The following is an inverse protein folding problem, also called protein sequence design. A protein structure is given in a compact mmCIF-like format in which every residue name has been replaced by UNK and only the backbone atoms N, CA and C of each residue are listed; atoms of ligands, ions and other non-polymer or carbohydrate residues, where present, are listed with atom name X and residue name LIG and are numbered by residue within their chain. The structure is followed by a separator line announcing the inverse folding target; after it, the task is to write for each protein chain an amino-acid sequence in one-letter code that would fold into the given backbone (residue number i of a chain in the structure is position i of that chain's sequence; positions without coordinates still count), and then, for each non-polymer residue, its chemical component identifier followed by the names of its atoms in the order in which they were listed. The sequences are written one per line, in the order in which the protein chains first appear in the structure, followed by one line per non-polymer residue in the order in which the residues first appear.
data_IF_339455318961
#
_entry.id   IF_339455318961
#
_cell.length_a   1.000
_cell.length_b   1.000
_cell.length_c   1.000
_cell.angle_alpha   90.00
_cell.angle_beta   90.00
_cell.angle_gamma   90.00
#
_symmetry.space_group_name_H-M   'P 1'
#
loop_
_entity.id
_entity.type
_entity.pdbx_description
1 polymer ?
#
# COMPACT_ATOMS: atom_id res chain seq x y z
N UNK A 1 -3.69 71.82 -10.91
CA UNK A 1 -4.44 70.64 -11.03
C UNK A 1 -3.55 69.38 -10.93
N UNK A 2 -3.43 68.76 -9.98
CA UNK A 2 -2.14 67.56 -10.22
C UNK A 2 -3.09 66.43 -9.83
N UNK A 3 -3.07 65.53 -11.11
CA UNK A 3 -3.10 64.52 -10.75
C UNK A 3 -2.47 63.69 -10.39
N UNK A 4 -2.88 63.38 -9.28
CA UNK A 4 -2.49 61.75 -8.17
C UNK A 4 -3.12 60.34 -9.05
N UNK A 5 -2.11 59.55 -9.85
CA UNK A 5 -1.85 58.40 -10.21
C UNK A 5 -2.24 57.52 -9.02
N UNK A 6 -3.45 56.68 -8.75
CA UNK A 6 -3.07 55.68 -7.38
C UNK A 6 -2.34 54.36 -8.12
N UNK A 7 -1.43 54.19 -7.53
CA UNK A 7 -1.08 52.69 -7.89
C UNK A 7 -1.77 51.76 -7.60
N UNK A 8 -2.23 50.95 -8.22
CA UNK A 8 -2.65 49.26 -7.91
C UNK A 8 -1.52 48.77 -6.87
N UNK A 9 -1.99 47.57 -6.69
CA UNK A 9 -1.02 47.07 -5.38
C UNK A 9 -0.67 45.99 -6.68
N UNK A 10 0.85 45.89 -6.56
CA UNK A 10 1.13 44.73 -7.34
C UNK A 10 0.40 43.22 -7.12
N UNK A 11 0.10 42.80 -7.96
CA UNK A 11 -0.02 41.30 -7.92
C UNK A 11 0.90 40.32 -7.60
N UNK A 12 0.81 40.27 -6.39
CA UNK A 12 1.65 38.85 -5.92
C UNK A 12 1.45 37.79 -6.43
N UNK A 13 2.85 37.97 -7.36
CA UNK A 13 3.11 36.86 -8.12
C UNK A 13 3.69 35.42 -7.09
N UNK A 14 2.41 34.75 -6.94
CA UNK A 14 2.31 33.03 -6.14
C UNK A 14 3.17 32.74 -7.44
N UNK A 15 4.38 31.79 -6.84
CA UNK A 15 5.18 31.06 -7.41
C UNK A 15 4.51 29.95 -7.43
N UNK A 16 4.46 28.99 -8.67
CA UNK A 16 3.40 27.75 -8.36
C UNK A 16 3.74 26.85 -7.82
N UNK A 17 3.00 26.55 -7.10
CA UNK A 17 3.09 25.48 -6.39
C UNK A 17 3.48 23.98 -6.03
N UNK A 18 4.68 24.48 -6.12
CA UNK A 18 5.21 22.99 -6.27
C UNK A 18 4.91 21.32 -5.92
N UNK A 19 4.58 20.86 -6.92
CA UNK A 19 3.76 19.55 -6.96
C UNK A 19 4.69 18.45 -5.89
N UNK A 20 4.16 18.48 -4.51
CA UNK A 20 4.85 17.38 -3.29
C UNK A 20 4.21 16.46 -3.23
N UNK A 21 4.38 15.35 -3.14
CA UNK A 21 3.85 14.25 -2.22
C UNK A 21 4.07 14.47 -0.55
N UNK A 22 4.28 15.48 -0.29
CA UNK A 22 4.91 15.71 1.27
C UNK A 22 3.75 16.66 1.92
N UNK A 23 2.71 16.72 2.79
CA UNK A 23 1.61 17.11 3.34
C UNK A 23 2.28 18.31 4.38
N UNK A 24 2.64 19.51 3.63
CA UNK A 24 3.09 20.58 4.76
C UNK A 24 2.20 21.33 5.47
N UNK A 25 1.26 20.78 5.63
CA UNK A 25 0.20 21.00 7.25
C UNK A 25 0.07 19.68 8.08
N UNK A 26 0.82 18.81 7.84
CA UNK A 26 0.92 17.34 8.54
C UNK A 26 0.82 17.52 10.16
N UNK A 27 0.71 16.73 10.65
CA UNK A 27 0.66 16.86 12.11
C UNK A 27 2.53 16.62 12.87
N UNK A 28 2.74 15.66 11.95
CA UNK A 28 4.67 15.48 12.40
C UNK A 28 4.82 17.25 12.48
N UNK A 29 4.42 18.01 12.14
CA UNK A 29 5.52 19.54 12.47
C UNK A 29 5.29 19.58 13.84
N UNK A 30 4.62 19.17 14.69
CA UNK A 30 4.47 19.79 15.79
C UNK A 30 5.61 18.66 16.68
N UNK A 31 6.38 18.17 16.20
CA UNK A 31 7.30 17.12 16.83
C UNK A 31 8.55 17.80 16.64
N UNK A 32 9.49 17.49 17.53
CA UNK A 32 10.90 17.74 17.18
C UNK A 32 11.53 18.07 15.84
N UNK A 33 11.88 19.33 15.16
CA UNK A 33 12.65 18.81 13.96
C UNK A 33 13.76 17.98 13.53
N UNK A 34 14.74 17.72 14.13
CA UNK A 34 15.32 16.49 14.39
C UNK A 34 14.37 15.34 13.97
N UNK A 35 13.22 14.91 14.03
CA UNK A 35 12.42 13.71 13.66
C UNK A 35 12.20 13.74 12.24
N UNK A 36 11.72 15.25 11.98
CA UNK A 36 10.95 15.30 10.76
C UNK A 36 11.07 14.51 8.97
N UNK A 37 12.86 14.05 8.81
CA UNK A 37 13.41 13.51 8.06
C UNK A 37 13.24 11.90 8.23
N UNK A 38 13.43 11.61 9.30
CA UNK A 38 12.70 9.84 9.33
C UNK A 38 10.92 9.62 9.41
N UNK A 39 10.43 10.91 9.94
CA UNK A 39 8.92 10.59 9.76
C UNK A 39 8.25 11.23 8.10
N UNK A 40 9.08 11.61 7.69
CA UNK A 40 9.04 11.87 6.15
C UNK A 40 9.72 10.70 5.21
N UNK A 41 10.65 10.28 5.64
CA UNK A 41 11.05 8.44 4.94
C UNK A 41 10.42 7.42 5.65
N UNK A 42 10.00 7.43 6.82
CA UNK A 42 8.96 6.22 6.80
C UNK A 42 7.86 6.86 6.47
N UNK A 43 7.06 7.48 5.48
CA UNK A 43 5.87 8.05 5.12
C UNK A 43 4.97 7.69 6.06
N UNK A 44 5.18 8.20 7.24
CA UNK A 44 4.40 8.53 8.68
C UNK A 44 3.44 9.62 8.43
N UNK A 45 3.78 10.60 7.62
CA UNK A 45 2.65 11.27 7.17
C UNK A 45 1.47 11.10 6.13
N UNK A 46 1.62 10.05 5.55
CA UNK A 46 0.72 9.67 4.52
C UNK A 46 0.44 8.02 4.93
N UNK A 47 -0.90 7.40 5.72
CA UNK A 47 -0.65 6.80 6.22
C UNK A 47 -1.41 5.34 5.51
N UNK A 48 -1.97 5.50 4.34
CA UNK A 48 -2.88 5.04 3.60
C UNK A 48 -2.06 3.34 2.83
N UNK A 49 -0.35 3.36 2.87
CA UNK A 49 0.40 2.75 2.32
C UNK A 49 0.46 1.44 3.40
N UNK A 50 0.82 1.91 4.68
CA UNK A 50 0.62 0.62 5.81
C UNK A 50 -0.53 0.32 5.29
N UNK A 51 -2.01 0.55 5.38
CA UNK A 51 -3.01 0.35 5.75
C UNK A 51 -3.29 -0.79 4.63
N UNK A 52 -3.13 -0.43 2.91
CA UNK A 52 -3.16 -1.23 2.23
C UNK A 52 -2.36 -2.71 2.43
N UNK A 53 -0.71 -2.61 3.17
CA UNK A 53 -0.26 -3.67 3.53
C UNK A 53 -1.16 -4.95 4.25
N UNK A 54 -1.49 -3.71 5.51
CA UNK A 54 -1.75 -4.82 6.32
C UNK A 54 -3.34 -5.70 6.16
N UNK A 55 -4.33 -4.57 5.26
CA UNK A 55 -5.89 -5.18 5.03
C UNK A 55 -5.33 -6.83 4.23
N UNK A 56 -4.26 -7.10 3.60
CA UNK A 56 -5.56 -8.51 3.15
C UNK A 56 -4.86 -9.87 4.69
N UNK A 57 -3.43 -9.97 5.17
CA UNK A 57 -3.60 -10.22 6.58
C UNK A 57 -4.91 -10.44 7.45
N UNK A 58 -5.35 -9.31 7.78
CA UNK A 58 -6.53 -8.71 8.52
C UNK A 58 -7.55 -9.64 7.78
N UNK A 59 -7.76 -9.90 6.49
CA UNK A 59 -8.71 -10.72 5.52
C UNK A 59 -8.57 -12.01 6.63
N UNK A 60 -7.65 -12.70 6.35
CA UNK A 60 -7.14 -13.72 6.34
C UNK A 60 -7.09 -14.45 7.90
N UNK A 61 -6.73 -13.90 8.87
CA UNK A 61 -6.09 -13.81 10.65
C UNK A 61 -7.88 -14.20 11.24
N UNK A 62 -9.19 -13.25 10.86
CA UNK A 62 -10.45 -13.70 11.56
C UNK A 62 -10.97 -15.24 10.84
N UNK A 63 -10.78 -15.21 9.79
CA UNK A 63 -10.77 -16.93 8.53
C UNK A 63 -9.99 -18.51 9.37
N UNK A 64 -9.15 -17.72 10.17
CA UNK A 64 -7.95 -19.06 10.48
C UNK A 64 -7.62 -18.95 12.04
N UNK A 65 -8.26 -17.92 12.49
CA UNK A 65 -7.36 -18.19 14.12
C UNK A 65 -8.48 -19.07 14.95
N UNK A 66 -7.69 -19.39 15.86
CA UNK A 66 -8.40 -20.06 17.06
C UNK A 66 -9.06 -19.32 18.21
N UNK A 67 -9.90 -18.85 18.11
CA UNK A 67 -10.47 -17.99 19.20
C UNK A 67 -10.30 -16.50 19.23
N UNK A 68 -11.05 -15.44 19.63
CA UNK A 68 -11.33 -14.42 19.99
C UNK A 68 -9.95 -13.80 20.60
N UNK A 69 -9.33 -14.12 21.56
CA UNK A 69 -8.11 -13.98 21.80
C UNK A 69 -6.63 -13.52 21.01
N UNK A 70 -6.52 -14.73 19.99
CA UNK A 70 -5.45 -15.01 19.71
C UNK A 70 -6.07 -14.57 17.97
N UNK A 71 -7.00 -13.98 17.74
CA UNK A 71 -7.47 -13.25 16.38
C UNK A 71 -7.05 -11.82 16.68
N UNK A 72 -7.06 -11.32 17.73
CA UNK A 72 -7.22 -9.65 18.32
C UNK A 72 -5.60 -9.43 18.27
N UNK A 73 -4.66 -10.70 19.29
CA UNK A 73 -3.07 -10.80 19.41
C UNK A 73 -2.72 -10.37 17.50
N UNK A 74 -2.95 -11.55 17.05
CA UNK A 74 -2.52 -11.25 15.48
C UNK A 74 -2.59 -10.21 14.86
N UNK A 75 -3.89 -9.38 14.74
CA UNK A 75 -4.23 -8.68 14.38
C UNK A 75 -3.29 -7.60 14.89
N UNK A 76 -3.46 -7.24 15.81
CA UNK A 76 -2.51 -6.27 16.73
C UNK A 76 -0.54 -6.00 16.09
N UNK A 77 0.14 -7.24 16.32
CA UNK A 77 1.48 -7.70 15.67
C UNK A 77 1.25 -7.49 14.05
N UNK A 78 0.30 -8.18 13.37
CA UNK A 78 0.18 -7.39 11.92
C UNK A 78 0.24 -5.85 11.48
N UNK A 79 -0.87 -5.24 12.47
CA UNK A 79 -0.93 -3.88 12.28
C UNK A 79 0.59 -2.97 12.74
N UNK A 80 1.25 -3.77 14.08
CA UNK A 80 2.45 -2.77 13.95
C UNK A 80 3.49 -3.65 13.06
N UNK A 81 3.75 -5.03 12.49
CA UNK A 81 4.83 -5.28 11.34
C UNK A 81 4.21 -4.64 10.33
N UNK A 82 2.71 -4.28 9.86
CA UNK A 82 2.78 -3.72 8.54
C UNK A 82 3.27 -2.02 8.70
N UNK A 83 3.24 -1.74 9.92
CA UNK A 83 3.51 0.39 9.93
C UNK A 83 5.03 0.13 9.46
N UNK A 84 5.75 -0.43 10.43
CA UNK A 84 7.26 -1.23 10.29
C UNK A 84 7.60 -1.34 9.10
N UNK A 85 7.18 -2.42 8.05
CA UNK A 85 7.62 -3.33 7.26
C UNK A 85 7.46 -1.98 5.89
N UNK A 86 6.43 -1.22 6.33
CA UNK A 86 6.11 -0.33 4.97
C UNK A 86 7.45 0.70 5.39
N UNK A 87 7.40 1.27 6.72
CA UNK A 87 8.82 2.44 6.96
C UNK A 87 9.49 1.66 6.18
N UNK A 88 10.10 0.37 6.53
CA UNK A 88 11.49 -0.35 6.14
C UNK A 88 11.58 -0.28 3.94
N UNK A 89 10.21 -0.58 3.68
CA UNK A 89 10.29 -0.50 2.44
C UNK A 89 10.20 0.90 1.67
N UNK A 90 9.49 2.33 2.28
CA UNK A 90 10.06 3.26 1.66
C UNK A 90 11.71 3.49 1.62
N UNK A 91 12.16 3.24 3.20
CA UNK A 91 13.52 3.43 3.20
C UNK A 91 14.79 2.90 1.87
N UNK A 92 14.07 1.84 1.98
CA UNK A 92 14.60 0.99 0.68
C UNK A 92 14.59 1.73 -0.79
N UNK A 93 13.21 1.88 -1.16
CA UNK A 93 12.64 2.51 -2.12
C UNK A 93 13.62 3.55 -1.88
N UNK A 94 13.26 4.41 -1.45
CA UNK A 94 14.35 5.99 -1.42
C UNK A 94 15.78 5.76 -1.69
N UNK A 95 16.05 4.91 -1.33
CA UNK A 95 17.67 4.44 -1.54
C UNK A 95 18.06 4.25 -2.61
N UNK A 96 16.91 3.13 -3.48
CA UNK A 96 17.45 2.96 -4.59
C UNK A 96 17.16 3.72 -5.78
N UNK A 97 16.08 4.28 -5.33
CA UNK A 97 15.68 5.91 -6.53
C UNK A 97 16.25 7.37 -6.01
N UNK A 98 17.14 7.61 -5.16
CA UNK A 98 17.45 8.51 -4.66
C UNK A 98 18.01 9.33 -6.27
N UNK A 99 18.91 9.41 -6.98
CA UNK A 99 19.06 10.13 -7.84
C UNK A 99 18.03 10.09 -9.08
N UNK A 100 17.06 9.74 -8.88
CA UNK A 100 16.01 9.83 -9.92
C UNK A 100 14.82 10.47 -9.23
N UNK A 101 14.92 10.60 -7.72
CA UNK A 101 13.93 11.18 -7.27
C UNK A 101 14.19 12.80 -6.96
N UNK A 102 15.33 12.81 -7.39
CA UNK A 102 16.32 14.21 -7.18
C UNK A 102 15.78 15.18 -8.63
N UNK A 103 15.46 14.50 -9.75
CA UNK A 103 15.21 14.63 -11.25
C UNK A 103 13.75 14.60 -10.95
N UNK A 104 12.48 14.58 -10.12
CA UNK A 104 11.35 14.77 -10.38
C UNK A 104 10.84 15.61 -9.48
N UNK A 105 10.30 16.62 -10.19
CA UNK A 105 9.36 17.61 -9.33
C UNK A 105 8.66 17.35 -8.23
N UNK A 106 7.95 16.08 -8.30
CA UNK A 106 7.09 15.47 -6.65
C UNK A 106 7.84 14.95 -5.86
N UNK A 107 9.08 14.22 -6.22
CA UNK A 107 9.87 13.35 -5.21
C UNK A 107 11.38 14.09 -4.99
N UNK A 108 11.40 15.21 -5.30
CA UNK A 108 12.96 16.10 -5.16
C UNK A 108 12.82 16.87 -3.54
N UNK A 109 11.64 16.77 -2.98
CA UNK A 109 11.29 17.36 -1.70
C UNK A 109 11.58 15.85 -0.11
N UNK A 110 11.56 14.69 -0.92
CA UNK A 110 11.97 13.26 0.17
C UNK A 110 13.72 13.97 0.52
N UNK A 111 13.20 13.24 1.77
CA UNK A 111 14.53 13.34 2.42
C UNK A 111 15.83 13.31 2.67
N UNK A 112 15.77 11.62 1.59
CA UNK A 112 17.43 11.32 1.12
C UNK A 112 17.48 12.19 -0.35
N UNK A 113 16.19 12.67 -1.23
CA UNK A 113 16.77 13.32 -2.33
C UNK A 113 16.98 14.82 -1.83
N UNK A 114 16.34 15.19 -1.28
CA UNK A 114 16.77 16.70 -1.20
C UNK A 114 17.70 16.62 0.05
N UNK A 115 18.95 15.58 0.29
CA UNK A 115 19.96 15.66 1.08
C UNK A 115 19.39 16.20 2.86
N UNK A 116 18.15 16.09 3.21
CA UNK A 116 18.07 16.75 4.82
C UNK A 116 18.36 15.55 5.56
N UNK A 117 18.57 14.21 5.09
CA UNK A 117 19.15 12.92 5.96
C UNK A 117 20.23 12.30 4.97
N UNK A 118 21.59 11.78 5.53
CA UNK A 118 22.25 11.11 4.78
C UNK A 118 22.16 10.25 4.84
N UNK A 119 22.81 8.79 4.20
CA UNK A 119 22.57 7.87 3.84
C UNK A 119 23.12 6.92 4.84
N UNK A 120 24.23 7.17 5.24
CA UNK A 120 24.64 6.34 6.43
C UNK A 120 23.64 6.45 7.66
N UNK A 121 22.54 7.80 7.92
CA UNK A 121 21.56 7.64 9.26
C UNK A 121 20.47 7.07 8.53
N UNK A 122 20.38 7.29 6.99
CA UNK A 122 18.96 6.26 6.45
C UNK A 122 19.10 4.66 7.18
N UNK A 123 20.32 4.53 6.21
CA UNK A 123 20.67 2.92 7.23
C UNK A 123 20.52 2.52 8.49
N UNK A 124 21.35 3.36 9.16
CA UNK A 124 20.75 2.88 10.69
C UNK A 124 19.56 3.10 10.91
N UNK A 125 18.81 3.68 10.68
CA UNK A 125 17.40 3.98 10.65
C UNK A 125 16.47 2.51 10.11
N UNK A 126 17.01 2.34 8.57
CA UNK A 126 16.67 1.11 8.09
C UNK A 126 16.86 -0.51 9.47
N UNK A 127 18.25 -0.20 9.26
CA UNK A 127 18.57 -1.29 10.52
C UNK A 127 18.08 -1.31 11.83
N UNK A 128 16.74 -0.19 12.56
CA UNK A 128 15.93 0.01 13.55
C UNK A 128 14.88 -0.85 13.13
N UNK A 129 14.18 -0.37 12.23
CA UNK A 129 13.31 -0.90 11.45
C UNK A 129 13.34 -2.31 11.33
N UNK A 130 14.23 -2.95 11.08
CA UNK A 130 14.53 -4.57 10.67
C UNK A 130 14.44 -4.99 12.17
N UNK A 131 14.99 -4.46 13.11
CA UNK A 131 15.29 -5.09 14.15
C UNK A 131 13.91 -5.29 14.63
N UNK A 132 13.04 -4.09 15.17
CA UNK A 132 11.99 -4.29 15.18
C UNK A 132 10.90 -5.06 14.79
N UNK A 133 10.68 -4.85 13.29
CA UNK A 133 10.09 -6.04 12.13
C UNK A 133 10.50 -7.44 13.03
N UNK A 134 11.79 -7.97 13.09
CA UNK A 134 12.98 -9.27 13.85
C UNK A 134 11.92 -9.55 14.64
N UNK A 135 11.96 -8.15 16.15
CA UNK A 135 10.90 -8.88 17.01
C UNK A 135 9.72 -9.28 16.64
N UNK A 136 8.57 -8.54 16.37
CA UNK A 136 7.70 -8.74 15.60
C UNK A 136 7.69 -10.59 15.41
N UNK A 137 8.23 -10.80 14.30
CA UNK A 137 8.22 -11.82 13.63
C UNK A 137 8.63 -13.33 14.30
N UNK A 138 9.52 -13.15 15.24
CA UNK A 138 10.18 -13.70 16.01
C UNK A 138 8.79 -14.34 17.19
N UNK A 139 7.88 -13.58 17.66
CA UNK A 139 6.64 -13.85 18.42
C UNK A 139 5.83 -14.86 17.11
N UNK A 140 5.91 -15.19 16.43
CA UNK A 140 5.02 -16.16 15.25
C UNK A 140 5.40 -17.68 15.24
N UNK A 141 4.83 -18.38 15.06
CA UNK A 141 5.14 -19.48 15.05
C UNK A 141 6.35 -19.65 13.42
N UNK A 142 6.62 -20.72 13.63
CA UNK A 142 8.12 -20.80 12.60
C UNK A 142 7.65 -21.00 11.58
N UNK A 143 6.47 -21.49 11.05
CA UNK A 143 6.01 -21.44 9.56
C UNK A 143 6.09 -19.99 8.91
N UNK A 144 5.52 -19.18 10.19
CA UNK A 144 5.31 -17.76 9.92
C UNK A 144 6.63 -16.89 9.55
N UNK A 145 7.52 -17.24 10.33
CA UNK A 145 8.89 -16.46 10.21
C UNK A 145 9.49 -17.19 8.81
N UNK A 146 9.47 -18.18 8.66
CA UNK A 146 9.95 -18.60 7.21
C UNK A 146 9.19 -18.25 6.08
N UNK A 147 7.62 -17.93 6.03
CA UNK A 147 6.85 -17.20 4.90
C UNK A 147 7.38 -15.73 5.04
N UNK A 148 7.55 -15.05 6.30
CA UNK A 148 7.78 -13.80 6.44
C UNK A 148 9.18 -13.73 5.93
N UNK A 149 10.28 -14.31 5.92
CA UNK A 149 12.05 -14.58 5.29
C UNK A 149 11.92 -14.56 3.72
N UNK A 150 10.58 -15.74 3.45
CA UNK A 150 10.40 -15.79 1.90
C UNK A 150 10.33 -14.10 1.58
N UNK A 151 9.20 -13.53 1.70
CA UNK A 151 9.01 -12.47 1.53
C UNK A 151 10.29 -11.17 1.21
N UNK A 152 11.36 -11.05 1.63
CA UNK A 152 12.28 -10.37 1.03
C UNK A 152 12.83 -9.96 0.20
N UNK A 153 13.46 -11.45 -0.40
CA UNK A 153 13.32 -10.78 -2.13
C UNK A 153 12.49 -10.49 -2.58
N UNK A 154 11.21 -10.23 -2.99
CA UNK A 154 10.08 -9.17 -3.18
C UNK A 154 9.90 -8.19 -2.57
N UNK A 155 10.28 -7.49 -1.44
CA UNK A 155 10.41 -6.14 -1.02
C UNK A 155 11.71 -5.51 -2.01
N UNK A 156 12.72 -6.69 -1.78
CA UNK A 156 14.24 -5.75 -2.08
C UNK A 156 14.43 -5.98 -3.48
N UNK A 157 13.27 -6.56 -4.04
CA UNK A 157 13.31 -6.04 -6.07
C UNK A 157 12.34 -5.31 -6.59
N UNK A 158 11.49 -5.56 -5.49
CA UNK A 158 10.56 -5.42 -6.39
C UNK A 158 10.35 -3.90 -6.70
N UNK A 159 11.60 -2.40 -6.26
CA UNK A 159 11.62 -1.36 -6.73
C UNK A 159 12.56 -1.13 -8.02
N UNK A 160 13.01 -2.04 -8.47
CA UNK A 160 13.43 -2.61 -9.68
C UNK A 160 12.69 -3.36 -11.09
N UNK A 161 11.57 -3.24 -10.71
CA UNK A 161 10.62 -3.79 -11.37
C UNK A 161 9.93 -2.69 -12.79
N UNK A 162 9.88 -1.54 -11.91
CA UNK A 162 9.26 -0.37 -13.13
C UNK A 162 10.13 -0.19 -14.19
N UNK A 163 11.71 -1.01 -13.66
CA UNK A 163 12.88 -0.53 -14.90
C UNK A 163 12.83 -1.79 -15.81
N UNK A 164 11.99 -2.90 -16.01
CA UNK A 164 11.69 -4.15 -16.23
C UNK A 164 11.12 -4.16 -16.96
N UNK A 165 9.69 -3.92 -16.26
CA UNK A 165 8.17 -4.76 -16.63
C UNK A 165 7.84 -2.90 -16.86
N UNK A 166 6.08 -3.76 -17.95
CA UNK A 166 5.27 -2.43 -18.20
C UNK A 166 4.46 -3.00 -16.86
N UNK A 167 4.68 -4.04 -15.82
CA UNK A 167 3.91 -4.22 -14.87
C UNK A 167 3.70 -4.56 -13.63
N UNK A 168 5.11 -3.17 -12.99
CA UNK A 168 5.27 -3.10 -12.31
C UNK A 168 4.14 -3.25 -10.43
N UNK A 169 3.31 -2.78 -10.98
CA UNK A 169 1.88 -2.89 -10.16
C UNK A 169 1.54 -4.56 -9.76
N UNK A 170 1.92 -5.57 -10.60
CA UNK A 170 2.13 -6.61 -10.04
C UNK A 170 2.84 -7.22 -9.52
N UNK A 171 4.04 -6.74 -9.55
CA UNK A 171 4.87 -7.66 -8.25
C UNK A 171 5.06 -6.83 -7.46
N UNK A 172 4.11 -5.65 -7.03
CA UNK A 172 3.54 -4.40 -6.07
C UNK A 172 2.79 -5.61 -5.27
N UNK A 173 1.49 -6.13 -6.33
CA UNK A 173 0.39 -7.25 -5.97
C UNK A 173 0.92 -8.27 -4.97
N UNK A 174 2.01 -9.29 -5.42
CA UNK A 174 2.97 -10.07 -5.08
C UNK A 174 3.53 -9.43 -3.14
N UNK A 175 3.92 -8.58 -3.27
CA UNK A 175 4.60 -8.34 -1.94
C UNK A 175 3.61 -7.79 -1.36
N UNK A 176 2.56 -6.83 -1.50
CA UNK A 176 1.77 -6.00 -0.69
C UNK A 176 0.52 -7.52 -0.03
N UNK A 177 -0.23 -8.09 -1.02
CA UNK A 177 -0.98 -9.75 -0.56
C UNK A 177 0.05 -10.50 0.38
N UNK A 178 1.19 -10.53 0.48
CA UNK A 178 1.88 -11.15 1.32
C UNK A 178 1.35 -11.52 2.77
N UNK A 179 0.38 -10.61 3.16
CA UNK A 179 -0.07 -10.84 4.44
C UNK A 179 -0.74 -11.88 4.67
N UNK A 180 -1.43 -11.93 3.45
CA UNK A 180 -2.29 -13.86 3.44
C UNK A 180 -1.27 -14.87 3.53
N UNK A 181 -1.04 -15.87 2.99
CA UNK A 181 -0.01 -16.36 3.39
C UNK A 181 1.07 -16.17 4.69
N UNK A 182 1.01 -15.27 5.09
CA UNK A 182 1.59 -14.64 6.60
C UNK A 182 0.74 -14.44 7.60
N UNK A 183 -0.55 -14.76 7.21
CA UNK A 183 -1.67 -14.53 8.23
C UNK A 183 -2.11 -15.98 8.28
N UNK A 184 -2.40 -16.62 7.42
CA UNK A 184 -2.27 -18.13 7.67
C UNK A 184 -1.87 -18.82 8.61
N UNK A 185 -0.24 -18.81 8.02
CA UNK A 185 0.95 -19.83 9.05
C UNK A 185 0.88 -18.87 9.93
N UNK A 186 0.32 -17.61 10.30
CA UNK A 186 0.73 -17.59 11.97
C UNK A 186 -0.67 -17.76 12.37
N UNK A 187 -1.68 -18.00 11.65
CA UNK A 187 -3.18 -18.40 12.46
C UNK A 187 -3.15 -19.55 13.03
N UNK A 188 -3.16 -20.59 11.93
CA UNK A 188 -3.25 -22.06 11.89
C UNK A 188 -2.41 -22.78 12.93
N UNK A 189 -2.78 -23.55 13.37
CA UNK A 189 -1.79 -24.60 14.47
C UNK A 189 -1.25 -25.65 13.99
N UNK A 190 -0.94 -25.85 12.43
CA UNK A 190 -0.39 -26.90 11.99
C UNK A 190 1.31 -26.84 12.20
N UNK A 191 1.99 -27.35 12.48
CA UNK A 191 3.05 -27.76 12.99
C UNK A 191 3.76 -27.99 11.68
N UNK A 192 3.07 -28.36 10.39
CA UNK A 192 4.15 -28.69 9.77
C UNK A 192 3.21 -27.94 8.19
N UNK A 193 4.26 -27.83 6.98
CA UNK A 193 3.98 -26.80 6.02
C UNK A 193 3.54 -27.69 5.26
N UNK A 194 2.25 -27.60 5.27
CA UNK A 194 0.98 -28.43 3.99
C UNK A 194 1.25 -27.68 2.94
N UNK A 195 1.03 -28.15 1.55
CA UNK A 195 0.51 -27.04 0.66
C UNK A 195 -0.15 -26.38 0.72
N UNK A 196 -0.50 -25.30 0.45
CA UNK A 196 -1.55 -23.98 0.58
C UNK A 196 -2.73 -24.44 -0.08
N UNK A 197 -3.69 -24.48 0.61
CA UNK A 197 -5.15 -24.92 0.28
C UNK A 197 -5.63 -24.14 -0.93
N UNK A 198 -6.23 -24.64 -1.93
CA UNK A 198 -6.70 -24.19 -3.25
C UNK A 198 -7.67 -22.84 -2.58
N UNK A 199 -8.60 -22.64 -1.26
CA UNK A 199 -8.71 -21.26 -0.79
C UNK A 199 -7.68 -19.98 -0.56
N UNK A 200 -6.76 -20.64 -0.10
CA UNK A 200 -5.35 -20.22 -0.02
C UNK A 200 -4.63 -19.20 -1.14
N UNK A 201 -4.61 -20.06 -2.32
CA UNK A 201 -4.27 -19.41 -3.21
C UNK A 201 -5.31 -18.75 -3.77
N UNK A 202 -6.49 -18.69 -4.15
CA UNK A 202 -7.77 -17.84 -4.34
C UNK A 202 -8.00 -16.41 -3.84
N UNK A 203 -7.39 -16.55 -2.13
CA UNK A 203 -7.63 -15.24 -1.69
C UNK A 203 -5.88 -14.91 -1.72
N UNK A 204 -5.04 -15.10 -2.04
CA UNK A 204 -3.84 -14.24 -2.59
C UNK A 204 -3.69 -13.90 -3.87
N UNK A 205 -4.36 -14.74 -4.50
CA UNK A 205 -4.48 -14.17 -6.14
C UNK A 205 -5.57 -13.44 -6.34
N UNK A 206 -6.67 -13.31 -5.96
CA UNK A 206 -7.87 -11.87 -5.48
C UNK A 206 -7.05 -10.97 -4.56
N UNK A 207 -6.12 -10.83 -3.95
CA UNK A 207 -5.98 -9.86 -2.96
C UNK A 207 -4.51 -9.43 -4.22
N UNK A 208 -3.54 -10.39 -4.85
CA UNK A 208 -2.81 -9.38 -5.78
C UNK A 208 -3.88 -8.37 -6.97
N UNK A 209 -4.91 -9.10 -7.03
CA UNK A 209 -5.51 -8.81 -8.48
C UNK A 209 -6.39 -7.30 -8.16
N UNK A 210 -6.69 -7.31 -6.74
CA UNK A 210 -6.90 -5.87 -6.00
C UNK A 210 -5.77 -4.93 -5.43
N UNK A 211 -4.70 -5.31 -5.35
CA UNK A 211 -3.31 -4.48 -5.34
C UNK A 211 -3.23 -4.03 -6.53
N UNK A 212 -2.98 -4.88 -7.61
CA UNK A 212 -2.90 -4.35 -8.46
C UNK A 212 -3.32 -3.22 -9.70
N UNK A 213 -5.27 -3.31 -9.18
CA UNK A 213 -6.16 -2.41 -9.53
C UNK A 213 -5.60 -1.20 -9.15
N UNK A 214 -5.68 -0.89 -7.71
CA UNK A 214 -5.75 0.67 -7.07
C UNK A 214 -4.44 0.86 -6.88
N UNK A 215 -3.38 0.39 -7.61
CA UNK A 215 -2.01 0.70 -7.50
C UNK A 215 -2.15 1.01 -8.97
N UNK A 216 -2.62 0.44 -10.32
CA UNK A 216 -2.96 1.38 -11.83
C UNK A 216 -3.45 2.56 -11.65
N UNK A 217 -4.12 2.79 -10.52
CA UNK A 217 -5.17 4.03 -10.10
C UNK A 217 -4.38 5.18 -9.68
N UNK A 218 -2.93 4.44 -8.80
CA UNK A 218 -2.58 5.42 -8.21
C UNK A 218 -1.45 5.97 -9.30
N UNK A 219 -0.88 4.92 -10.50
CA UNK A 219 -0.06 5.15 -11.12
C UNK A 219 -0.61 6.64 -12.30
N UNK A 220 -1.45 6.50 -12.35
CA UNK A 220 -2.39 7.63 -12.94
C UNK A 220 -1.93 9.07 -12.63
N UNK A 221 -1.45 9.21 -11.72
CA UNK A 221 -0.57 10.50 -11.19
C UNK A 221 0.89 10.81 -11.50
N UNK A 222 1.46 9.54 -11.83
CA UNK A 222 2.75 9.90 -12.54
C UNK A 222 2.78 9.71 -13.89
N UNK A 223 1.97 9.65 -14.19
CA UNK A 223 1.51 8.84 -16.02
C UNK A 223 2.54 10.01 -16.85
N UNK A 224 2.59 11.50 -17.04
CA UNK A 224 3.29 12.09 -17.39
C UNK A 224 4.53 12.59 -16.78
N UNK A 225 5.29 12.41 -15.74
CA UNK A 225 6.52 12.44 -15.02
C UNK A 225 7.39 10.84 -15.81
N UNK A 226 6.93 9.31 -15.71
CA UNK A 226 7.05 8.34 -15.93
C UNK A 226 7.24 7.97 -17.38
N UNK A 227 6.24 9.33 -18.49
CA UNK A 227 6.97 9.02 -19.72
C UNK A 227 7.86 9.77 -19.77
N UNK A 228 8.10 10.91 -19.25
CA UNK A 228 9.21 11.76 -19.58
C UNK A 228 10.95 10.82 -18.98
N UNK A 229 10.42 10.26 -17.81
CA UNK A 229 11.81 9.97 -17.11
C UNK A 229 12.06 8.27 -17.88
N UNK A 230 11.33 7.83 -18.56
CA UNK A 230 11.40 6.55 -19.48
C UNK A 230 11.12 4.99 -18.46
N UNK A 231 10.30 5.83 -17.38
CA UNK A 231 9.63 4.94 -15.84
C UNK A 231 8.64 3.99 -16.87
N UNK A 232 8.49 2.89 -16.64
CA UNK A 232 7.19 1.59 -17.18
C UNK A 232 6.49 1.71 -15.51
N UNK A 233 5.16 1.90 -16.26
CA UNK A 233 3.73 1.63 -15.22
C UNK A 233 2.67 1.01 -16.05
N UNK A 234 1.42 0.27 -15.61
CA UNK A 234 0.77 -0.08 -16.12
C UNK A 234 -0.62 0.94 -17.01
N UNK A 235 -0.50 1.75 -16.00
CA UNK A 235 -1.26 3.06 -16.09
C UNK A 235 -0.65 3.37 -17.53
N UNK A 236 0.43 3.18 -17.86
CA UNK A 236 1.14 3.88 -19.14
C UNK A 236 0.93 2.71 -20.29
N UNK A 237 1.17 1.54 -19.61
CA UNK A 237 0.77 0.34 -20.57
C UNK A 237 -0.54 -0.12 -20.97
N UNK A 238 -1.76 0.36 -20.68
CA UNK A 238 -3.04 0.07 -20.75
C UNK A 238 -3.02 1.03 -21.29
N UNK A 239 -2.79 2.74 -21.20
CA UNK A 239 -3.27 3.47 -21.82
C UNK A 239 -4.89 3.91 -21.76
N UNK A 240 -5.35 3.93 -22.90
CA UNK A 240 -6.73 3.80 -23.28
C UNK A 240 -8.12 2.97 -22.62
N UNK A 241 -6.84 1.66 -23.03
CA UNK A 241 -7.85 0.65 -21.79
C UNK A 241 -7.77 0.62 -20.44
N UNK A 242 -7.15 1.63 -19.72
CA UNK A 242 -6.87 1.65 -18.07
C UNK A 242 -8.06 1.20 -17.36
N UNK A 243 -9.30 1.96 -17.64
CA UNK A 243 -10.51 1.94 -16.94
C UNK A 243 -11.26 0.40 -17.09
N UNK A 244 -10.57 -0.28 -18.68
CA UNK A 244 -10.90 -1.46 -18.43
C UNK A 244 -10.16 -2.44 -17.76
N UNK A 245 -9.17 -2.09 -17.61
CA UNK A 245 -7.83 -3.34 -17.13
C UNK A 245 -8.11 -3.25 -15.54
N UNK A 246 -8.61 -1.78 -15.01
CA UNK A 246 -8.74 -1.67 -13.43
C UNK A 246 -10.06 -2.98 -12.95
N UNK A 247 -10.96 -2.61 -14.11
CA UNK A 247 -12.26 -3.02 -14.03
C UNK A 247 -12.22 -4.66 -14.05
N UNK A 248 -11.43 -4.93 -15.35
CA UNK A 248 -10.77 -6.56 -14.90
C UNK A 248 -10.27 -7.36 -13.64
N UNK A 249 -9.24 -6.62 -13.07
CA UNK A 249 -8.73 -6.75 -11.86
C UNK A 249 -9.13 -6.72 -10.78
N UNK A 250 -10.47 -5.78 -10.56
CA UNK A 250 -11.14 -5.58 -9.31
C UNK A 250 -11.97 -7.18 -9.66
N UNK A 251 -12.84 -7.52 -11.37
CA UNK A 251 -13.92 -8.60 -10.86
C UNK A 251 -12.68 -9.58 -10.78
N UNK A 252 -11.59 -10.11 -11.10
CA UNK A 252 -11.09 -11.18 -10.72
C UNK A 252 -10.58 -10.79 -9.24
N UNK A 253 -10.18 -9.53 -8.26
CA UNK A 253 -10.20 -9.50 -7.11
C UNK A 253 -11.50 -10.22 -6.40
N UNK A 254 -12.47 -9.89 -6.90
CA UNK A 254 -13.77 -10.04 -6.17
C UNK A 254 -14.04 -11.69 -5.95
N UNK A 255 -13.78 -12.23 -7.52
CA UNK A 255 -13.75 -13.73 -7.63
C UNK A 255 -12.64 -14.56 -7.40
N UNK A 256 -11.47 -13.78 -6.64
CA UNK A 256 -10.57 -14.98 -5.95
C UNK A 256 -11.06 -14.70 -4.29
N UNK A 257 -11.47 -13.82 -3.94
CA UNK A 257 -11.64 -13.89 -2.26
C UNK A 257 -12.59 -14.59 -2.14
N UNK A 258 -13.59 -13.96 -3.14
CA UNK A 258 -15.30 -14.71 -2.79
C UNK A 258 -15.28 -16.04 -2.88
N UNK A 259 -14.26 -16.84 -4.06
CA UNK A 259 -13.64 -18.51 -4.40
C UNK A 259 -13.55 -18.86 -3.31
N UNK A 260 -12.17 -18.02 -2.75
CA UNK A 260 -11.16 -18.77 -1.89
C UNK A 260 -12.07 -18.71 0.00
N UNK A 261 -12.70 -17.23 -0.21
CA UNK A 261 -13.45 -17.46 1.15
C UNK A 261 -14.68 -18.52 1.20
N UNK A 262 -14.91 -18.60 0.32
CA UNK A 262 -16.47 -19.26 -0.07
C UNK A 262 -16.26 -20.99 -0.20
N UNK A 263 -15.01 -21.37 -0.17
CA UNK A 263 -13.78 -22.48 0.16
C UNK A 263 -13.95 -22.86 1.55
N UNK A 264 -13.49 -21.99 2.08
CA UNK A 264 -12.65 -21.72 3.65
C UNK A 264 -13.58 -21.47 4.96
N UNK A 265 -15.01 -20.77 4.06
CA UNK A 265 -15.49 -20.54 5.22
C UNK A 265 -17.59 -21.47 5.03
N UNK A 266 -17.17 -21.55 4.04
CA UNK A 266 -18.94 -21.27 3.57
C UNK A 266 -19.28 -19.98 3.55
N UNK A 267 -21.19 -20.34 4.02
CA UNK A 267 -21.98 -18.92 3.59
C UNK A 267 -21.97 -18.47 5.35
N UNK A 268 -21.46 -16.98 5.15
CA UNK A 268 -21.48 -16.48 6.33
C UNK A 268 -21.40 -15.00 5.94
N UNK A 269 -21.27 -13.90 7.22
CA UNK A 269 -21.66 -12.62 7.65
C UNK A 269 -20.34 -11.56 6.11
N UNK A 270 -19.13 -12.52 5.74
CA UNK A 270 -18.27 -11.97 5.32
C UNK A 270 -18.78 -11.65 3.81
N UNK A 271 -19.76 -12.09 3.22
CA UNK A 271 -20.61 -11.83 1.93
C UNK A 271 -21.20 -10.44 1.90
N UNK A 272 -21.76 -10.71 3.38
CA UNK A 272 -22.07 -8.87 2.60
C UNK A 272 -20.60 -7.83 2.80
N UNK A 273 -19.58 -8.00 3.54
CA UNK A 273 -18.39 -7.49 3.25
C UNK A 273 -17.83 -7.37 2.00
N UNK A 274 -17.85 -8.53 1.41
CA UNK A 274 -17.63 -8.71 -0.10
C UNK A 274 -18.37 -8.02 -1.07
N UNK A 275 -19.48 -7.78 -0.85
CA UNK A 275 -20.71 -7.43 -1.43
C UNK A 275 -20.29 -5.80 -1.53
N UNK A 276 -20.61 -5.02 -0.32
CA UNK A 276 -20.06 -3.52 -0.01
C UNK A 276 -18.43 -3.25 -0.70
N UNK A 277 -17.30 -4.41 -0.39
CA UNK A 277 -16.02 -4.17 -1.61
C UNK A 277 -16.30 -4.28 -2.82
N UNK A 278 -17.04 -5.35 -3.24
CA UNK A 278 -17.29 -4.65 -4.91
C UNK A 278 -18.07 -3.60 -4.67
N UNK A 279 -19.07 -2.99 -4.68
CA UNK A 279 -19.51 -2.00 -4.79
C UNK A 279 -18.98 -0.84 -4.93
N UNK A 280 -17.76 -0.55 -3.57
CA UNK A 280 -17.26 0.46 -3.95
C UNK A 280 -16.20 0.27 -4.89
N UNK A 281 -15.75 -0.55 -5.21
CA UNK A 281 -14.74 -0.63 -6.08
C UNK A 281 -15.09 -0.47 -7.61
N UNK A 282 -16.69 -0.86 -7.95
CA UNK A 282 -17.21 -0.82 -8.95
C UNK A 282 -17.92 1.07 -9.10
N UNK A 283 -17.48 1.97 -8.10
CA UNK A 283 -17.63 2.96 -7.79
C UNK A 283 -16.63 3.65 -8.07
N UNK A 284 -15.41 3.25 -7.80
CA UNK A 284 -13.74 3.60 -8.26
C UNK A 284 -13.83 3.60 -9.50
N UNK A 285 -14.38 2.14 -10.22
CA UNK A 285 -14.36 2.06 -11.94
C UNK A 285 -14.56 3.42 -12.52
N UNK A 286 -16.07 3.73 -12.11
CA UNK A 286 -17.18 4.69 -12.61
C UNK A 286 -16.76 5.72 -12.50
N UNK A 287 -15.55 6.37 -11.32
CA UNK A 287 -15.52 7.81 -11.08
C UNK A 287 -13.87 7.96 -11.81
N UNK A 288 -13.06 6.76 -12.12
CA UNK A 288 -11.88 6.67 -12.71
C UNK A 288 -11.76 7.58 -13.76
N UNK A 289 -11.16 8.67 -14.09
CA UNK A 289 -10.88 9.48 -14.95
C UNK A 289 -8.81 9.49 -15.20
N UNK A 290 -8.50 9.32 -16.54
CA UNK A 290 -7.34 8.73 -16.86
C UNK A 290 -6.79 10.51 -16.50
N UNK A 291 -7.78 11.58 -16.87
CA UNK A 291 -7.37 13.18 -16.55
C UNK A 291 -7.20 13.85 -15.98
N UNK A 292 -7.77 12.88 -14.55
CA UNK A 292 -7.32 14.06 -13.27
C UNK A 292 -6.54 12.63 -11.84
N UNK A 293 -5.68 13.31 -12.31
CA UNK A 293 -4.25 12.71 -11.05
C UNK A 293 -4.79 12.86 -9.80
N UNK A 294 -5.82 13.92 -9.19
CA UNK A 294 -5.93 14.37 -8.17
C UNK A 294 -7.44 13.46 -7.39
N UNK A 295 -8.14 13.29 -8.46
CA UNK A 295 -9.55 12.46 -9.00
C UNK A 295 -8.58 10.67 -8.47
N UNK A 296 -7.70 10.61 -8.82
CA UNK A 296 -6.89 9.16 -8.81
C UNK A 296 -6.80 8.71 -7.29
N UNK A 297 -5.63 9.84 -6.90
CA UNK A 297 -5.44 10.12 -6.03
C UNK A 297 -6.36 9.61 -4.65
N UNK A 298 -7.42 10.12 -4.92
CA UNK A 298 -8.46 10.07 -4.06
C UNK A 298 -9.09 8.68 -4.07
N UNK A 299 -9.47 8.40 -5.28
CA UNK A 299 -10.16 6.54 -5.50
C UNK A 299 -9.20 6.07 -5.09
N UNK A 300 -7.59 5.68 -4.83
CA UNK A 300 -6.32 4.97 -4.24
C UNK A 300 -6.92 5.01 -2.99
N UNK A 301 -6.63 6.20 -2.39
CA UNK A 301 -6.77 6.45 -0.83
C UNK A 301 -8.31 5.52 -0.37
N UNK A 302 -9.18 5.64 -0.98
CA UNK A 302 -10.79 5.13 -0.68
C UNK A 302 -10.31 3.27 -0.73
N UNK A 303 -9.79 2.85 -1.27
CA UNK A 303 -9.20 1.41 -0.78
C UNK A 303 -8.74 0.79 0.93
N UNK A 304 -8.72 2.04 1.23
CA UNK A 304 -8.65 1.60 3.25
C UNK A 304 -10.22 0.63 3.23
N UNK A 305 -10.78 1.90 3.23
CA UNK A 305 -12.29 2.06 3.22
C UNK A 305 -12.82 0.56 2.71
N UNK A 306 -12.69 -0.02 1.56
CA UNK A 306 -13.10 -0.73 0.57
C UNK A 306 -12.81 -2.42 1.67
N UNK A 307 -11.33 -2.14 1.81
CA UNK A 307 -10.44 -3.57 2.84
C UNK A 307 -11.10 -3.12 4.09
N UNK A 308 -11.22 -2.05 5.01
CA UNK A 308 -12.03 -2.26 5.63
C UNK A 308 -13.38 -2.80 6.06
N UNK A 309 -14.22 -2.34 5.04
CA UNK A 309 -15.89 -2.95 4.68
C UNK A 309 -15.53 -4.65 4.84
N UNK A 310 -14.45 -5.56 4.47
CA UNK A 310 -14.36 -6.55 4.21
C UNK A 310 -13.90 -7.19 5.63
N UNK A 311 -12.61 -6.34 6.37
CA UNK A 311 -12.66 -6.73 7.45
C UNK A 311 -13.35 -6.70 8.34
N UNK A 312 -14.36 -5.59 8.66
CA UNK A 312 -15.52 -6.02 9.48
C UNK A 312 -15.80 -7.10 9.84
N UNK A 313 -16.91 -7.11 8.67
CA UNK A 313 -17.29 -8.92 7.98
C UNK A 313 -16.83 -10.22 7.97
N UNK A 314 -15.39 -9.86 8.09
CA UNK A 314 -14.45 -11.25 9.01
C UNK A 314 -14.46 -11.45 10.05
N UNK A 315 -14.43 -10.25 10.61
CA UNK A 315 -14.63 -10.26 12.48
C UNK A 315 -15.94 -10.29 12.58
N UNK A 316 -17.03 -10.50 12.18
CA UNK A 316 -18.20 -10.90 12.23
C UNK A 316 -18.35 -12.11 12.29
N UNK A 317 -17.65 -12.77 11.00
CA UNK A 317 -17.92 -13.89 10.47
C UNK A 317 -17.34 -14.44 11.76
N UNK A 318 -16.09 -14.19 12.39
CA UNK A 318 -15.38 -15.25 13.65
C UNK A 318 -16.11 -15.43 14.71
N UNK A 319 -16.56 -13.93 15.11
CA UNK A 319 -17.22 -14.20 16.23
C UNK A 319 -18.93 -14.45 16.19
N UNK A 320 -19.36 -14.90 15.12
CA UNK A 320 -20.12 -15.76 14.98
C UNK A 320 -20.62 -16.90 14.82
N UNK A 321 -19.40 -17.36 14.21
CA UNK A 321 -18.94 -19.30 14.62
C UNK A 321 -17.88 -19.70 15.59
#
# INVERSE_FOLDING_TARGET
MKDTAKSTPSEVNEAPRRHTDINPRGWWRQLPRRLHPYILLARFDRPIGWWLLLLPGWWIIPATATGTGRMVELMMLFLIGAVTTRAAGCVINDLWDRRLDQSVERTAGRPLAAGTIGITAAVIFLGVLGLFGLMILVRLPLAAILTGIAALPLVILYPLAKRVTWWPQAVLGLTFSWGVPLGWAAASLQSTPEWPPAALLAIYAGSVAWVFGYDTIYAVQDMADDRTAGVKSSALGLGRHLKTGVSAAYLLAVLGLGSGFWLLLGPGPWLGGLVLMALHLGWQVRHLNIDDPAGALRLFQSNRDAGLMLTAAMVLTHLAG
#
